data_IF_323793540809
#
_entry.id   IF_323793540809
#
_cell.length_a   1.000
_cell.length_b   1.000
_cell.length_c   1.000
_cell.angle_alpha   90.00
_cell.angle_beta   90.00
_cell.angle_gamma   90.00
#
_symmetry.space_group_name_H-M   'P 1'
#
loop_
_entity.id
_entity.type
_entity.pdbx_description
1 polymer ?
#
# COMPACT_ATOMS: atom_id res chain seq x y z
N UNK A 1 0.61 3.73 -24.81
CA UNK A 1 -0.09 4.35 -23.56
C UNK A 1 -1.65 4.21 -24.05
N UNK A 2 -2.66 3.32 -23.97
CA UNK A 2 -3.85 2.80 -24.60
C UNK A 2 -4.80 4.06 -23.68
N UNK A 3 -5.76 4.69 -24.26
CA UNK A 3 -6.73 5.14 -24.34
C UNK A 3 -7.73 5.34 -23.33
N UNK A 4 -7.70 4.20 -22.53
CA UNK A 4 -8.24 3.90 -20.94
C UNK A 4 -7.48 4.90 -19.80
N UNK A 5 -6.70 5.37 -20.04
CA UNK A 5 -5.54 6.12 -18.72
C UNK A 5 -5.96 7.61 -19.01
N UNK A 6 -7.05 7.58 -17.71
CA UNK A 6 -7.55 9.15 -17.64
C UNK A 6 -8.84 9.94 -17.94
N UNK A 7 -9.58 9.19 -18.38
CA UNK A 7 -10.86 9.89 -18.66
C UNK A 7 -11.56 10.45 -17.47
N UNK A 8 -11.07 10.96 -16.05
CA UNK A 8 -11.77 11.51 -15.35
C UNK A 8 -11.63 12.83 -14.49
N UNK A 9 -10.10 13.02 -14.45
CA UNK A 9 -9.34 14.26 -13.57
C UNK A 9 -8.52 14.87 -14.90
N UNK A 10 -9.45 16.10 -15.35
CA UNK A 10 -8.20 17.11 -15.54
C UNK A 10 -7.20 17.96 -14.88
N UNK A 11 -6.63 16.58 -14.64
CA UNK A 11 -5.45 16.89 -13.49
C UNK A 11 -3.88 16.68 -14.23
N UNK A 12 -3.22 17.35 -13.89
CA UNK A 12 -1.86 17.20 -15.03
C UNK A 12 -1.06 15.88 -14.40
N UNK A 13 -0.04 15.59 -15.05
CA UNK A 13 0.15 14.35 -14.48
C UNK A 13 1.52 14.40 -12.90
N UNK A 14 1.58 15.95 -13.00
CA UNK A 14 2.48 16.53 -11.94
C UNK A 14 1.70 16.72 -10.60
N UNK A 15 0.68 17.17 -11.09
CA UNK A 15 -0.22 17.15 -9.78
C UNK A 15 -0.78 16.13 -9.33
N UNK A 16 -0.73 14.60 -10.13
CA UNK A 16 -1.22 13.56 -9.74
C UNK A 16 0.02 12.96 -9.43
N UNK A 17 0.90 13.02 -9.39
CA UNK A 17 1.94 12.74 -8.78
C UNK A 17 2.34 13.44 -7.45
N UNK A 18 2.49 14.98 -7.31
CA UNK A 18 2.39 15.23 -6.01
C UNK A 18 1.35 14.98 -4.88
N UNK A 19 0.05 14.71 -5.50
CA UNK A 19 -1.03 13.79 -4.77
C UNK A 19 -0.69 12.99 -3.96
N UNK A 20 -0.29 11.88 -5.02
CA UNK A 20 0.02 10.65 -4.43
C UNK A 20 2.01 10.64 -3.10
N UNK A 21 1.88 11.33 -3.68
CA UNK A 21 3.45 11.86 -2.96
C UNK A 21 3.09 12.19 -1.43
N UNK A 22 1.99 13.19 -1.55
CA UNK A 22 1.60 13.59 -0.55
C UNK A 22 0.52 12.48 0.44
N UNK A 23 -0.39 11.54 -0.61
CA UNK A 23 -0.53 10.44 0.45
C UNK A 23 -0.20 9.40 0.67
N UNK A 24 1.12 8.90 0.08
CA UNK A 24 1.91 8.06 0.98
C UNK A 24 2.70 8.79 2.22
N UNK A 25 3.00 9.75 2.06
CA UNK A 25 3.71 9.94 3.23
C UNK A 25 2.69 9.94 4.53
N UNK A 26 1.48 10.82 4.10
CA UNK A 26 0.02 10.64 5.09
C UNK A 26 -0.24 9.09 5.65
N UNK A 27 -0.10 7.90 4.56
CA UNK A 27 0.01 6.57 5.01
C UNK A 27 0.74 6.40 5.82
N UNK A 28 2.04 6.46 5.44
CA UNK A 28 3.31 6.24 6.75
C UNK A 28 3.09 6.89 7.92
N UNK A 29 2.59 8.11 7.85
CA UNK A 29 2.29 8.60 9.06
C UNK A 29 1.55 7.67 9.89
N UNK A 30 0.24 7.32 9.39
CA UNK A 30 -0.96 6.57 10.18
C UNK A 30 0.16 4.70 11.11
N UNK A 31 0.64 4.14 9.87
CA UNK A 31 1.17 2.93 10.46
C UNK A 31 2.05 3.70 11.15
N UNK A 32 2.62 4.45 11.37
CA UNK A 32 3.96 5.16 12.44
C UNK A 32 3.26 5.60 13.74
N UNK A 33 2.11 5.88 13.60
CA UNK A 33 1.26 6.67 14.91
C UNK A 33 0.25 5.33 15.56
N UNK A 34 0.62 3.80 14.67
CA UNK A 34 -0.44 2.73 14.93
C UNK A 34 -1.57 2.51 14.58
N UNK A 35 -1.60 3.53 13.60
CA UNK A 35 -3.35 3.47 12.89
C UNK A 35 -3.21 3.16 11.60
N UNK A 36 -2.14 1.97 11.31
CA UNK A 36 -1.93 1.06 10.12
C UNK A 36 -3.33 0.54 10.09
N UNK A 37 -4.28 -0.29 10.92
CA UNK A 37 -5.42 -0.44 10.95
C UNK A 37 -6.88 0.36 10.64
N UNK A 38 -6.65 1.84 11.01
CA UNK A 38 -7.68 2.23 10.82
C UNK A 38 -8.27 3.13 9.63
N UNK A 39 -9.26 2.45 9.02
CA UNK A 39 -9.72 2.36 7.80
C UNK A 39 -9.45 1.57 6.41
N UNK A 40 -8.34 0.77 6.77
CA UNK A 40 -8.06 -0.59 6.29
C UNK A 40 -9.33 -1.29 6.12
N UNK A 41 -9.24 -2.19 5.33
CA UNK A 41 -10.48 -3.09 4.87
C UNK A 41 -11.61 -3.12 4.70
N UNK A 42 -11.86 -1.32 4.24
CA UNK A 42 -12.86 -0.91 4.49
C UNK A 42 -13.54 -0.43 2.76
N UNK A 43 -14.85 -0.89 2.68
CA UNK A 43 -15.19 -0.52 0.60
C UNK A 43 -14.89 0.80 0.31
N UNK A 44 -14.22 1.75 1.05
CA UNK A 44 -13.95 2.95 0.39
C UNK A 44 -12.51 2.75 0.55
N UNK A 45 -11.69 2.51 1.74
CA UNK A 45 -9.94 2.41 1.97
C UNK A 45 -9.66 1.52 1.42
N UNK A 46 -10.25 0.51 1.42
CA UNK A 46 -9.41 -0.75 0.37
C UNK A 46 -8.61 -1.29 1.38
N UNK A 47 -7.58 -2.47 1.47
CA UNK A 47 -6.42 -2.96 1.92
C UNK A 47 -5.42 -2.13 1.29
N UNK A 48 -4.76 -1.45 2.57
CA UNK A 48 -3.26 -0.98 2.55
C UNK A 48 -2.31 -1.38 3.20
N UNK A 49 -1.11 -1.52 2.60
CA UNK A 49 0.17 -1.96 3.21
C UNK A 49 1.47 -1.03 2.91
N UNK A 50 2.49 -0.75 3.60
CA UNK A 50 3.61 -0.17 3.53
C UNK A 50 4.52 -1.14 3.21
N UNK A 51 5.11 -1.05 1.96
CA UNK A 51 6.41 -2.07 1.54
C UNK A 51 8.09 -0.76 2.50
N UNK A 52 8.31 -2.00 3.41
CA UNK A 52 9.85 -1.05 3.00
C UNK A 52 10.84 -1.85 2.60
N UNK A 53 11.23 -1.39 1.80
CA UNK A 53 12.92 -1.63 0.44
C UNK A 53 13.73 -0.83 0.46
N UNK A 54 15.07 -1.38 -0.17
CA UNK A 54 15.91 -0.87 -0.62
C UNK A 54 16.30 -0.23 -1.73
N UNK A 55 16.44 1.42 -2.26
CA UNK A 55 16.33 1.91 -3.16
C UNK A 55 17.90 1.32 -3.72
N UNK A 56 17.39 0.85 -5.60
CA UNK A 56 18.86 0.05 -5.65
C UNK A 56 19.64 1.28 -6.55
N UNK A 57 19.65 1.88 -6.35
CA UNK A 57 20.44 3.19 -6.76
C UNK A 57 21.25 3.83 -5.63
N UNK A 58 20.71 4.24 -4.71
CA UNK A 58 21.43 4.63 -3.36
C UNK A 58 21.60 3.72 -2.05
N UNK A 59 20.41 2.39 -1.87
CA UNK A 59 21.09 1.97 -1.01
C UNK A 59 20.09 2.54 0.24
N UNK A 60 19.16 3.76 0.03
CA UNK A 60 18.65 4.28 1.24
C UNK A 60 17.26 3.69 1.37
N UNK A 61 16.96 3.26 2.40
CA UNK A 61 15.43 2.96 2.70
C UNK A 61 14.74 3.24 2.15
N UNK A 62 13.09 3.18 1.87
CA UNK A 62 12.38 3.18 1.12
C UNK A 62 10.80 2.74 1.88
N UNK A 63 10.03 3.60 2.03
CA UNK A 63 8.40 3.53 2.03
C UNK A 63 7.38 3.95 1.07
N UNK A 64 6.74 2.53 0.60
CA UNK A 64 5.84 2.84 -0.57
C UNK A 64 4.74 2.10 -0.03
N UNK A 65 3.35 3.00 0.15
CA UNK A 65 2.36 2.54 0.70
C UNK A 65 1.72 1.92 -0.82
N UNK A 66 0.95 0.59 -1.21
CA UNK A 66 0.34 -0.03 -1.89
C UNK A 66 -0.53 -0.90 -1.93
N UNK A 67 -1.65 -1.12 -2.55
CA UNK A 67 -2.73 -2.07 -2.24
C UNK A 67 -2.12 -3.26 -2.10
N UNK A 68 -3.42 -4.20 -1.23
CA UNK A 68 -2.65 -5.68 -1.63
C UNK A 68 -3.94 -6.48 -1.13
N UNK A 69 -3.76 -7.44 -1.60
CA UNK A 69 -4.59 -8.59 -1.41
C UNK A 69 -3.77 -10.09 -0.48
N UNK A 70 -4.86 -10.83 0.44
CA UNK A 70 -4.07 -12.02 0.65
C UNK A 70 -4.68 -12.96 0.50
N UNK A 71 -4.35 -14.00 -0.56
CA UNK A 71 -4.63 -15.52 -1.10
C UNK A 71 -3.48 -16.51 -0.52
N UNK A 72 -4.46 -17.38 0.11
CA UNK A 72 -3.29 -18.66 0.67
C UNK A 72 -2.35 -17.78 1.29
N UNK A 73 -2.55 -16.99 2.15
CA UNK A 73 -1.61 -17.03 3.36
C UNK A 73 -0.43 -15.85 2.78
N UNK A 74 -0.54 -15.48 1.62
CA UNK A 74 0.94 -14.61 0.44
C UNK A 74 0.34 -13.38 0.35
N UNK A 75 0.68 -12.39 0.27
CA UNK A 75 -0.13 -11.15 0.25
C UNK A 75 0.50 -10.84 -1.67
N UNK A 76 -0.12 -10.53 -1.92
CA UNK A 76 0.01 -9.89 -3.52
C UNK A 76 -0.81 -8.48 -3.81
N UNK A 77 0.17 -7.63 -4.38
CA UNK A 77 0.14 -6.16 -4.58
C UNK A 77 0.49 -5.76 -6.27
N UNK A 78 -0.04 -4.85 -6.66
CA UNK A 78 -0.07 -4.78 -7.94
C UNK A 78 0.98 -3.29 -7.90
N UNK A 79 2.08 -3.43 -9.30
CA UNK A 79 2.57 -2.06 -9.49
C UNK A 79 1.48 -1.93 -10.74
N UNK A 80 0.79 -0.51 -10.78
CA UNK A 80 -0.09 0.12 -11.12
C UNK A 80 0.77 1.45 -12.42
N UNK A 81 1.43 1.60 -12.42
CA UNK A 81 2.52 2.49 -12.84
C UNK A 81 3.55 1.35 -14.02
N UNK A 82 3.57 -0.04 -13.76
CA UNK A 82 4.53 -1.11 -14.53
C UNK A 82 5.80 -1.29 -14.52
N UNK A 83 6.24 -1.71 -15.60
CA UNK A 83 7.51 -1.97 -15.21
C UNK A 83 8.52 -0.65 -14.61
N UNK A 84 8.09 0.53 -15.09
CA UNK A 84 8.68 1.92 -14.43
C UNK A 84 8.83 2.15 -13.11
N UNK A 85 7.91 2.27 -12.49
CA UNK A 85 8.00 1.85 -11.17
C UNK A 85 9.57 1.33 -10.01
N UNK A 86 9.44 2.92 -9.61
CA UNK A 86 11.18 2.67 -9.09
C UNK A 86 10.40 1.88 -7.71
N UNK A 87 9.77 1.71 -7.33
CA UNK A 87 9.66 0.63 -6.04
C UNK A 87 9.90 -0.46 -6.25
N UNK A 88 8.77 -1.04 -7.69
CA UNK A 88 8.89 -2.44 -8.31
C UNK A 88 10.30 -2.84 -8.80
N UNK A 89 11.14 -1.78 -9.38
CA UNK A 89 12.55 -2.21 -9.78
C UNK A 89 13.27 -2.42 -8.68
N UNK A 90 13.18 -1.29 -7.65
CA UNK A 90 13.55 -1.83 -6.21
C UNK A 90 13.69 -3.33 -5.86
N UNK A 91 12.74 -3.82 -5.29
CA UNK A 91 12.32 -4.98 -5.07
C UNK A 91 12.91 -5.90 -5.63
N UNK A 92 12.73 -6.17 -6.96
CA UNK A 92 13.44 -6.63 -8.23
C UNK A 92 14.61 -7.05 -7.63
N UNK A 93 15.35 -5.79 -7.61
CA UNK A 93 16.90 -5.33 -7.12
C UNK A 93 17.27 -6.45 -6.09
N UNK A 94 16.21 -6.13 -4.97
CA UNK A 94 16.24 -6.74 -3.98
C UNK A 94 15.28 -7.10 -3.09
N UNK A 95 15.38 -8.54 -3.19
CA UNK A 95 13.62 -9.19 -2.95
C UNK A 95 13.30 -9.24 -1.65
N UNK A 96 14.39 -8.47 -0.57
CA UNK A 96 14.01 -8.64 1.03
C UNK A 96 13.14 -7.83 1.14
N UNK A 97 11.95 -7.78 1.73
CA UNK A 97 11.17 -6.75 2.16
C UNK A 97 11.22 -6.73 3.91
N UNK A 98 10.50 -5.54 4.04
CA UNK A 98 9.10 -5.62 5.14
C UNK A 98 8.55 -5.04 4.70
N UNK A 99 7.10 -5.59 5.40
CA UNK A 99 5.83 -5.14 4.96
C UNK A 99 4.84 -4.68 6.36
N UNK A 100 4.59 -3.91 6.60
CA UNK A 100 4.03 -2.63 7.53
C UNK A 100 2.17 -3.28 7.48
N UNK A 101 1.38 -4.53 7.96
CA UNK A 101 0.42 -4.67 7.95
C UNK A 101 -0.80 -4.47 8.93
N UNK A 102 -2.02 -4.21 9.28
CA UNK A 102 -2.64 -3.76 10.37
C UNK A 102 -2.32 -4.62 11.73
N UNK A 103 -1.61 -5.92 11.13
CA UNK A 103 -1.39 -7.47 12.38
C UNK A 103 -0.23 -6.77 12.80
N UNK A 104 0.88 -6.01 12.37
CA UNK A 104 2.04 -6.01 12.23
C UNK A 104 2.79 -5.91 11.61
N UNK A 105 4.66 -6.17 12.15
CA UNK A 105 5.36 -5.93 11.19
C UNK A 105 6.14 -7.41 10.24
N UNK A 106 6.40 -7.54 9.34
CA UNK A 106 6.90 -9.03 9.14
C UNK A 106 7.77 -8.96 7.93
N UNK A 107 9.07 -9.59 8.11
CA UNK A 107 9.58 -9.89 6.91
C UNK A 107 9.41 -10.62 6.19
N UNK A 108 9.27 -10.26 4.60
CA UNK A 108 9.07 -11.79 3.65
C UNK A 108 10.19 -11.33 2.67
N UNK A 109 10.08 -12.05 1.28
CA UNK A 109 10.58 -12.41 0.47
C UNK A 109 9.51 -12.00 -1.43
N UNK A 110 9.86 -11.02 -2.09
CA UNK A 110 8.94 -10.42 -2.74
C UNK A 110 9.46 -11.01 -3.92
N UNK A 111 8.68 -11.23 -5.21
CA UNK A 111 9.07 -11.89 -6.74
C UNK A 111 8.13 -11.52 -7.07
N UNK A 112 8.40 -11.43 -8.55
CA UNK A 112 7.53 -10.64 -9.72
C UNK A 112 6.12 -12.13 -9.71
N UNK A 113 5.09 -12.17 -9.84
CA UNK A 113 4.14 -13.34 -10.11
C UNK A 113 3.39 -13.17 -11.27
N UNK A 114 3.52 -11.86 -12.35
CA UNK A 114 2.84 -11.58 -13.68
C UNK A 114 2.70 -12.39 -14.40
N UNK A 115 3.65 -13.40 -14.70
CA UNK A 115 3.76 -14.83 -15.84
C UNK A 115 2.91 -15.71 -15.21
N UNK A 116 2.65 -16.07 -13.92
CA UNK A 116 2.08 -16.76 -13.53
C UNK A 116 0.72 -17.59 -14.46
N UNK A 117 0.23 -18.30 -14.15
CA UNK A 117 -1.08 -18.97 -14.45
C UNK A 117 -2.37 -18.47 -13.70
N UNK A 118 -2.02 -17.79 -12.33
CA UNK A 118 -3.10 -17.47 -11.51
C UNK A 118 -2.91 -16.25 -11.55
N UNK A 119 -1.76 -15.41 -12.26
CA UNK A 119 -1.39 -14.12 -12.47
C UNK A 119 -3.09 -13.10 -12.30
N UNK A 120 -3.86 -13.36 -13.62
CA UNK A 120 -4.79 -12.57 -13.43
C UNK A 120 -6.01 -12.79 -12.56
N UNK A 121 -6.33 -13.80 -12.08
CA UNK A 121 -7.14 -14.31 -11.05
C UNK A 121 -6.70 -13.21 -9.52
N UNK A 122 -5.01 -13.63 -9.50
CA UNK A 122 -4.35 -12.74 -8.47
C UNK A 122 -4.96 -11.52 -8.83
N UNK A 123 -4.58 -10.48 -9.24
CA UNK A 123 -4.84 -9.01 -10.26
C UNK A 123 -5.87 -8.56 -10.15
N UNK A 124 -7.33 -9.67 -10.44
CA UNK A 124 -8.71 -9.25 -9.71
C UNK A 124 -9.01 -8.92 -8.16
N UNK A 125 -8.16 -9.99 -7.70
CA UNK A 125 -8.25 -9.85 -6.20
C UNK A 125 -7.71 -8.68 -5.25
N UNK A 126 -6.70 -8.43 -5.89
CA UNK A 126 -6.04 -7.27 -5.75
C UNK A 126 -6.62 -5.69 -5.97
N UNK A 127 -7.15 -5.73 -7.07
CA UNK A 127 -7.94 -4.37 -7.59
C UNK A 127 -9.15 -4.37 -6.65
N UNK A 128 -10.37 -6.04 -6.57
CA UNK A 128 -10.94 -6.07 -5.48
C UNK A 128 -10.43 -4.98 -3.87
N UNK A 129 -9.53 -5.97 -3.36
CA UNK A 129 -9.45 -5.61 -1.99
C UNK A 129 -8.86 -3.80 -2.36
N UNK A 130 -8.52 -2.76 -3.27
CA UNK A 130 -8.05 -1.61 -3.35
C UNK A 130 -9.08 -1.26 -3.20
N UNK A 131 -10.37 -1.14 -3.01
CA UNK A 131 -11.41 -0.07 -2.42
C UNK A 131 -11.87 0.82 -3.94
N UNK A 132 -11.25 2.09 -3.29
CA UNK A 132 -12.01 3.27 -4.44
C UNK A 132 -10.60 3.48 -5.42
N UNK A 133 -9.48 2.76 -5.43
CA UNK A 133 -8.34 2.91 -6.10
C UNK A 133 -8.57 2.27 -7.10
N UNK A 134 -9.04 0.81 -7.44
CA UNK A 134 -9.30 0.76 -8.72
C UNK A 134 -10.76 1.51 -10.00
N UNK A 135 -11.71 1.99 -9.18
CA UNK A 135 -12.10 2.49 -10.01
C UNK A 135 -11.73 3.93 -10.34
N UNK A 136 -10.50 4.45 -9.71
CA UNK A 136 -9.91 5.78 -9.78
C UNK A 136 -8.93 5.52 -11.12
N UNK A 137 -8.07 4.26 -11.29
CA UNK A 137 -7.50 3.71 -12.58
C UNK A 137 -8.40 3.21 -13.25
N UNK A 138 -9.68 3.50 -13.37
CA UNK A 138 -10.66 3.06 -14.43
C UNK A 138 -10.72 1.71 -14.68
N UNK A 139 -10.63 0.42 -13.57
CA UNK A 139 -10.82 -0.14 -14.04
C UNK A 139 -11.70 -1.00 -12.30
N UNK A 140 -12.68 -1.64 -13.50
CA UNK A 140 -13.92 -2.32 -12.28
C UNK A 140 -14.04 -3.87 -12.27
N UNK A 141 -13.85 -4.21 -11.22
CA UNK A 141 -13.48 -5.39 -11.35
C UNK A 141 -14.77 -6.46 -11.21
N UNK A 142 -15.55 -5.96 -11.58
CA UNK A 142 -17.23 -6.68 -11.73
C UNK A 142 -17.51 -6.44 -13.14
N UNK A 143 -16.60 -5.98 -14.08
CA UNK A 143 -17.54 -5.75 -15.24
C UNK A 143 -16.57 -5.79 -16.43
N UNK A 144 -15.01 -6.68 -15.52
CA UNK A 144 -14.25 -6.99 -16.64
C UNK A 144 -13.92 -8.21 -16.83
N UNK A 145 -13.84 -9.34 -17.87
CA UNK A 145 -13.87 -10.49 -17.81
C UNK A 145 -12.56 -11.13 -17.68
N UNK A 146 -12.21 -12.08 -17.59
CA UNK A 146 -10.90 -13.07 -17.05
C UNK A 146 -9.44 -12.40 -17.98
N UNK A 147 -10.21 -12.37 -19.61
CA UNK A 147 -9.51 -11.89 -20.71
C UNK A 147 -9.15 -10.66 -20.30
N UNK A 148 -9.72 -9.59 -20.24
CA UNK A 148 -9.58 -7.93 -19.68
C UNK A 148 -8.12 -8.38 -18.64
N UNK A 149 -8.65 -8.84 -17.78
CA UNK A 149 -7.35 -9.36 -16.31
C UNK A 149 -6.07 -9.54 -17.18
N UNK A 150 -6.13 -10.62 -18.14
CA UNK A 150 -4.83 -11.55 -18.74
C UNK A 150 -4.17 -10.19 -19.55
N UNK A 151 -5.04 -9.56 -20.18
CA UNK A 151 -4.06 -7.65 -20.58
C UNK A 151 -4.37 -7.02 -19.95
N UNK A 152 -4.72 -6.59 -18.95
CA UNK A 152 -3.91 -5.62 -17.59
C UNK A 152 -2.64 -6.39 -17.14
N UNK A 153 -2.69 -7.55 -17.47
CA UNK A 153 -1.49 -7.63 -17.03
C UNK A 153 0.06 -7.38 -17.23
N UNK A 154 -0.40 -7.37 -19.20
CA UNK A 154 0.75 -6.64 -19.65
C UNK A 154 1.06 -5.12 -19.29
N UNK A 155 0.17 -4.58 -18.49
CA UNK A 155 0.49 -3.35 -18.34
C UNK A 155 1.11 -3.12 -16.71
N UNK A 156 0.70 -3.90 -16.17
CA UNK A 156 0.56 -3.73 -14.47
C UNK A 156 1.62 -4.89 -14.34
N UNK A 157 2.33 -4.76 -13.07
CA UNK A 157 3.35 -6.11 -12.55
C UNK A 157 2.60 -6.80 -11.60
N UNK A 158 2.39 -7.45 -11.30
CA UNK A 158 1.67 -8.33 -10.13
C UNK A 158 3.12 -8.82 -9.14
N UNK A 159 2.93 -8.83 -7.81
CA UNK A 159 3.74 -8.80 -7.24
C UNK A 159 3.42 -9.78 -5.82
N UNK A 160 4.17 -10.77 -5.65
CA UNK A 160 3.68 -11.69 -4.03
C UNK A 160 5.07 -11.32 -3.48
N UNK A 161 4.24 -11.20 -2.14
CA UNK A 161 5.55 -11.32 -0.82
C UNK A 161 4.96 -12.70 -0.25
N UNK A 162 5.32 -13.35 0.33
CA UNK A 162 5.34 -14.59 1.15
C UNK A 162 6.24 -14.05 2.34
N UNK A 163 5.49 -14.00 3.45
CA UNK A 163 5.68 -13.39 4.97
C UNK A 163 6.11 -15.13 5.63
N UNK A 164 7.87 -14.06 6.39
CA UNK A 164 8.62 -14.95 6.83
C UNK A 164 8.31 -14.93 8.37
N UNK A 165 9.28 -13.80 8.92
CA UNK A 165 8.90 -13.54 10.32
C UNK A 165 8.70 -12.71 10.78
N UNK A 166 7.26 -12.64 11.60
CA UNK A 166 7.22 -11.82 12.58
C UNK A 166 8.03 -10.52 13.40
N UNK A 167 8.15 -9.49 12.88
CA UNK A 167 8.99 -8.20 13.44
C UNK A 167 8.06 -7.75 14.76
N UNK A 168 7.30 -7.44 14.42
CA UNK A 168 6.44 -7.07 16.30
C UNK A 168 4.88 -7.14 16.16
N UNK A 169 4.63 -7.27 17.27
CA UNK A 169 2.96 -7.89 17.37
C UNK A 169 2.34 -7.24 16.29
N UNK A 170 0.96 -7.18 17.03
CA UNK A 170 -0.43 -6.29 16.65
C UNK A 170 -0.30 -5.16 16.84
N UNK A 171 -0.58 -4.22 15.99
CA UNK A 171 -0.02 -2.77 16.16
C UNK A 171 0.37 -2.17 15.00
N UNK A 172 1.26 -2.70 14.27
CA UNK A 172 2.69 -2.27 13.12
C UNK A 172 3.07 -1.76 13.60
N UNK A 173 4.21 -0.82 12.65
CA UNK A 173 5.47 -0.36 13.59
C UNK A 173 5.04 0.66 14.89
N UNK A 174 4.44 1.65 14.69
CA UNK A 174 3.67 2.14 16.02
C UNK A 174 5.14 3.07 17.09
N UNK A 175 5.88 3.19 15.89
CA UNK A 175 7.15 3.79 16.58
C UNK A 175 6.96 5.44 16.97
N UNK A 176 5.76 5.68 16.75
CA UNK A 176 5.24 7.47 16.85
C UNK A 176 4.05 6.91 17.73
N UNK A 177 3.36 5.87 18.17
CA UNK A 177 2.30 5.34 19.46
C UNK A 177 2.29 6.30 20.49
N UNK A 178 3.36 6.69 20.79
CA UNK A 178 3.61 7.19 22.25
C UNK A 178 3.67 8.93 22.36
N UNK A 179 3.26 9.37 21.40
CA UNK A 179 2.44 10.92 21.36
C UNK A 179 0.88 10.40 21.77
N UNK A 180 0.51 9.61 21.82
CA UNK A 180 -1.11 9.21 22.21
C UNK A 180 -1.31 9.65 23.79
N UNK A 181 -0.43 9.11 24.42
CA UNK A 181 -0.38 9.14 26.12
C UNK A 181 0.00 10.57 26.64
N UNK A 182 1.24 11.08 25.74
CA UNK A 182 1.52 12.34 25.81
C UNK A 182 0.33 13.89 25.50
N UNK A 183 -0.02 13.32 24.40
CA UNK A 183 -1.24 14.46 23.72
C UNK A 183 -2.44 13.83 25.20
N UNK A 184 -2.82 13.03 25.62
CA UNK A 184 -3.79 12.95 26.30
C UNK A 184 -3.80 13.68 28.09
N UNK A 185 -2.32 13.50 28.10
CA UNK A 185 -1.30 14.13 29.48
C UNK A 185 -1.60 15.84 29.42
N UNK A 186 -1.20 16.06 28.15
CA UNK A 186 -1.32 17.49 28.11
C UNK A 186 -2.67 18.61 28.00
N UNK A 187 -3.30 17.40 27.02
CA UNK A 187 -4.94 17.70 27.40
C UNK A 187 -5.40 17.98 28.77
N UNK A 188 -5.35 17.13 29.42
CA UNK A 188 -6.02 17.08 31.36
C UNK A 188 -5.47 18.02 31.45
N UNK A 189 -4.10 18.15 31.26
CA UNK A 189 -2.72 19.27 32.13
C UNK A 189 -4.04 20.46 31.52
N UNK A 190 -4.50 21.14 30.48
CA UNK A 190 -4.74 21.97 30.17
C UNK A 190 -6.32 21.66 31.05
N UNK A 191 -7.27 21.18 30.75
CA UNK A 191 -8.33 21.48 31.14
C UNK A 191 -8.33 21.25 32.78
N UNK A 192 -7.07 20.84 33.66
CA UNK A 192 -7.14 21.31 34.44
C UNK A 192 -6.68 22.43 35.41
N UNK A 193 -5.87 23.84 34.47
CA UNK A 193 -5.59 24.70 34.63
C UNK A 193 -6.61 25.38 34.26
N UNK A 194 -7.74 25.42 33.28
CA UNK A 194 -8.97 26.00 32.92
C UNK A 194 -9.94 26.04 34.12
N UNK A 195 -10.12 24.59 34.83
CA UNK A 195 -11.09 24.63 35.97
C UNK A 195 -10.62 25.23 37.29
N UNK A 196 -9.45 25.98 37.01
CA UNK A 196 -8.92 26.60 38.84
C UNK A 196 -9.05 28.27 38.22
N UNK A 197 -9.26 28.47 37.17
CA UNK A 197 -9.99 29.76 36.76
C UNK A 197 -11.38 29.90 36.81
#
# INVERSE_FOLDING_TARGET
>A
MSEYQLAFINVSEDQLRNVFKAFNRFMVLLFRLGLGSWGNGTKYGGYIMVIKHIGRKTGLTRLTPVNYATVDGDIYCTAAFGKGADWYLNIIANPQVEVWLPDGRWAGIAEDFTGDEKGASHLRQVIIASGFAGPLFGVNPNKLSDQDFEELLENYRLIRIRRENALTGAGGPGDLSWIWPLMTFVLLWLLMKRRRK
#
